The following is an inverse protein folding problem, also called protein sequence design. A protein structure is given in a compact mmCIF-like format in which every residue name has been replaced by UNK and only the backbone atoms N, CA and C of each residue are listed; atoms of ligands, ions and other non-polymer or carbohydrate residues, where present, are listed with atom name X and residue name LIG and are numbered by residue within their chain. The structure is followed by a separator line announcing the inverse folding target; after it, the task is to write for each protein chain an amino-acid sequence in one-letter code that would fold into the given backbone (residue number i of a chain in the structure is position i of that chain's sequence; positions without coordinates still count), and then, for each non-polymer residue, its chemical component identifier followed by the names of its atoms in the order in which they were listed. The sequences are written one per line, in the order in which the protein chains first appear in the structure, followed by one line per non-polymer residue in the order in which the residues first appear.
data_IF_426230654643
#
_entry.id   IF_426230654643
#
_cell.length_a   1.000
_cell.length_b   1.000
_cell.length_c   1.000
_cell.angle_alpha   90.00
_cell.angle_beta   90.00
_cell.angle_gamma   90.00
#
_symmetry.space_group_name_H-M   'P 1'
#
loop_
_entity.id
_entity.type
_entity.pdbx_description
1 polymer ?
#
# COMPACT_ATOMS: atom_id res chain seq x y z
N UNK A 1 6.54 6.28 34.83
CA UNK A 1 5.28 7.16 34.45
C UNK A 1 6.09 8.11 33.26
N UNK A 2 6.25 7.24 32.19
CA UNK A 2 6.70 7.99 31.00
C UNK A 2 5.44 8.34 30.16
N UNK A 3 5.05 9.66 31.03
CA UNK A 3 3.76 10.59 30.33
C UNK A 3 4.25 11.28 28.87
N UNK A 4 3.77 11.56 28.41
CA UNK A 4 3.75 13.29 27.61
C UNK A 4 4.92 13.68 27.61
N UNK A 5 6.33 13.25 26.26
CA UNK A 5 6.09 14.64 25.19
C UNK A 5 4.59 14.28 24.11
N UNK A 6 4.74 15.86 24.38
CA UNK A 6 3.40 15.83 23.95
C UNK A 6 4.04 15.41 21.88
N UNK A 7 3.19 14.50 21.19
CA UNK A 7 3.96 14.48 20.16
C UNK A 7 3.36 14.72 19.48
N UNK A 8 4.47 15.49 19.22
CA UNK A 8 4.51 16.45 17.98
C UNK A 8 3.72 16.18 16.29
N UNK A 9 2.79 16.51 15.94
CA UNK A 9 2.28 16.15 14.79
C UNK A 9 2.88 16.87 13.62
N UNK A 10 3.27 15.77 12.78
CA UNK A 10 4.28 15.98 11.56
C UNK A 10 3.67 17.09 10.51
N UNK A 11 4.54 17.72 10.33
CA UNK A 11 3.90 18.59 8.86
C UNK A 11 3.82 17.74 7.51
N UNK A 12 2.62 18.52 7.19
CA UNK A 12 2.06 17.62 5.88
C UNK A 12 2.79 18.80 4.85
N UNK A 13 3.79 17.98 4.11
CA UNK A 13 5.16 18.12 3.28
C UNK A 13 4.73 17.43 1.89
N UNK A 14 3.59 16.28 1.91
CA UNK A 14 3.72 15.82 0.80
C UNK A 14 1.98 15.89 0.19
N UNK A 15 1.77 15.89 -1.29
CA UNK A 15 0.66 16.18 -1.63
C UNK A 15 -0.12 14.76 -1.55
N UNK A 16 0.62 14.00 -2.09
CA UNK A 16 0.16 11.93 -1.91
C UNK A 16 1.45 11.21 -1.78
N UNK A 17 1.45 10.05 -0.95
CA UNK A 17 1.82 9.65 -0.71
C UNK A 17 1.27 7.94 -1.29
N UNK A 18 1.81 7.55 -2.74
CA UNK A 18 1.38 6.41 -3.29
C UNK A 18 2.22 4.97 -2.27
N UNK A 19 1.53 4.10 -2.37
CA UNK A 19 1.54 2.80 -1.74
C UNK A 19 0.94 2.03 -2.72
N UNK A 20 1.95 0.94 -3.54
CA UNK A 20 1.98 0.11 -4.91
C UNK A 20 2.20 -0.42 -4.30
N UNK A 21 1.72 -2.06 -4.96
CA UNK A 21 2.39 -3.56 -4.31
C UNK A 21 2.86 -3.34 -3.31
N UNK A 22 2.74 -2.80 -2.23
CA UNK A 22 3.35 -2.77 -0.91
C UNK A 22 3.50 -3.99 -0.20
N UNK A 23 5.01 -4.33 -0.05
CA UNK A 23 5.25 -5.48 1.01
C UNK A 23 5.30 -5.22 2.31
N UNK A 24 3.97 -4.48 2.83
CA UNK A 24 3.90 -4.37 4.21
C UNK A 24 2.45 -5.33 4.87
N UNK A 25 2.26 -5.34 5.94
CA UNK A 25 1.02 -6.26 5.87
C UNK A 25 -0.07 -5.10 6.39
N UNK A 26 -1.16 -6.01 5.65
CA UNK A 26 -2.64 -5.62 5.60
C UNK A 26 -2.95 -4.40 6.93
N UNK A 27 -2.37 -4.61 7.78
CA UNK A 27 -2.97 -3.95 9.31
C UNK A 27 -2.24 -2.44 9.13
N UNK A 28 -1.41 -2.06 7.70
CA UNK A 28 -0.36 -1.00 7.85
C UNK A 28 -0.72 0.20 8.78
N UNK A 29 -2.09 0.78 8.36
CA UNK A 29 -2.61 1.82 9.26
C UNK A 29 -3.15 1.70 10.37
N UNK A 30 -3.02 0.54 11.41
CA UNK A 30 -3.84 0.64 12.57
C UNK A 30 -2.87 0.76 13.45
N UNK A 31 -1.39 0.35 13.82
CA UNK A 31 -0.62 0.92 14.40
C UNK A 31 0.32 2.23 14.04
N UNK A 32 0.97 3.15 15.10
CA UNK A 32 1.76 3.92 15.49
C UNK A 32 3.08 3.36 14.83
N UNK A 33 3.53 2.44 15.19
CA UNK A 33 4.90 1.85 14.81
C UNK A 33 4.68 1.18 13.16
N UNK A 34 3.96 1.47 12.60
CA UNK A 34 3.41 0.79 11.24
C UNK A 34 3.35 2.48 10.39
N UNK A 35 2.36 2.61 9.51
CA UNK A 35 2.14 3.69 8.62
C UNK A 35 0.90 4.35 8.57
N UNK A 36 1.05 4.45 10.12
CA UNK A 36 -0.92 4.63 10.49
C UNK A 36 -0.64 6.62 9.99
N UNK A 37 0.37 6.64 10.75
CA UNK A 37 1.16 8.40 10.57
C UNK A 37 1.49 9.29 9.03
N UNK A 38 1.53 8.10 8.40
CA UNK A 38 1.68 9.08 7.08
C UNK A 38 0.58 9.61 6.06
N UNK A 39 -0.49 9.57 7.26
CA UNK A 39 -1.74 10.39 7.03
C UNK A 39 -1.71 11.91 7.84
N UNK A 40 -0.94 12.06 8.83
CA UNK A 40 -0.12 13.43 9.30
C UNK A 40 0.55 13.83 8.15
N UNK A 41 1.68 13.07 7.22
CA UNK A 41 2.42 14.03 6.39
C UNK A 41 1.44 14.27 5.20
N UNK A 42 1.27 13.65 4.22
CA UNK A 42 -0.14 13.56 3.49
C UNK A 42 -1.08 14.07 3.09
N UNK A 43 -1.35 14.29 2.00
CA UNK A 43 -3.28 14.75 1.63
C UNK A 43 -3.84 13.84 1.39
N UNK A 44 -2.98 12.89 0.40
CA UNK A 44 -3.90 11.65 0.24
C UNK A 44 -2.90 10.46 0.27
N UNK A 45 -3.67 9.25 0.52
CA UNK A 45 -2.55 8.14 0.23
C UNK A 45 -3.24 6.99 -0.43
N UNK A 46 -2.76 7.26 -1.89
CA UNK A 46 -3.56 6.14 -2.90
C UNK A 46 -2.49 4.96 -2.39
N UNK A 47 -3.50 3.61 -2.56
CA UNK A 47 -3.18 2.05 -2.05
C UNK A 47 -3.52 1.31 -3.18
N UNK A 48 -2.44 1.21 -4.31
CA UNK A 48 -2.52 0.31 -5.23
C UNK A 48 -2.21 -1.30 -4.87
N UNK A 49 -3.56 -2.17 -4.88
CA UNK A 49 -3.25 -3.28 -4.53
C UNK A 49 -4.02 -4.07 -5.78
N UNK A 50 -3.18 -5.52 -5.91
CA UNK A 50 -3.77 -6.77 -7.01
C UNK A 50 -3.92 -7.97 -6.37
N UNK A 51 -4.99 -8.53 -6.24
CA UNK A 51 -5.04 -10.00 -5.91
C UNK A 51 -4.46 -11.19 -6.85
N UNK A 52 -4.15 -10.42 -8.02
CA UNK A 52 -3.41 -10.87 -9.20
C UNK A 52 -1.57 -10.89 -9.11
N UNK A 53 -1.53 -10.04 -8.61
CA UNK A 53 -0.15 -9.78 -8.24
C UNK A 53 1.20 -11.11 -7.74
N UNK A 54 0.97 -12.08 -8.28
CA UNK A 54 1.54 -13.40 -7.91
C UNK A 54 2.72 -13.10 -6.97
N UNK A 55 3.44 -11.92 -7.02
CA UNK A 55 5.14 -12.49 -6.49
C UNK A 55 4.76 -11.97 -5.14
N UNK A 56 3.65 -11.35 -4.31
CA UNK A 56 3.65 -11.34 -2.71
C UNK A 56 2.94 -12.64 -2.27
N UNK A 57 1.71 -13.36 -2.80
CA UNK A 57 1.71 -14.95 -2.42
C UNK A 57 2.79 -16.06 -2.63
N UNK A 58 3.85 -15.92 -3.64
CA UNK A 58 5.03 -16.47 -3.76
C UNK A 58 6.10 -16.11 -2.66
N UNK A 59 6.02 -15.19 -1.90
CA UNK A 59 6.95 -14.27 -1.38
C UNK A 59 6.61 -14.95 0.34
N UNK A 60 4.83 -15.32 0.15
CA UNK A 60 4.29 -15.54 1.88
C UNK A 60 4.52 -16.91 1.59
N UNK A 61 4.48 -18.01 0.70
CA UNK A 61 4.88 -19.52 0.53
C UNK A 61 6.70 -19.31 0.83
N UNK A 62 7.12 -18.89 0.47
CA UNK A 62 8.83 -18.96 0.71
C UNK A 62 9.04 -18.40 2.13
N UNK A 63 8.78 -17.17 2.27
CA UNK A 63 8.84 -16.69 3.37
C UNK A 63 8.63 -16.33 4.63
N UNK A 64 7.04 -16.68 4.81
CA UNK A 64 6.49 -16.67 5.79
C UNK A 64 5.54 -15.59 6.09
N UNK A 65 5.41 -14.60 5.22
CA UNK A 65 5.29 -12.83 5.19
C UNK A 65 3.57 -13.03 4.78
N UNK A 66 2.58 -13.44 5.01
CA UNK A 66 1.26 -13.85 4.66
C UNK A 66 0.73 -11.70 4.95
N UNK A 67 -0.29 -11.91 3.93
CA UNK A 67 -1.16 -10.96 3.95
C UNK A 67 -0.54 -9.67 3.46
N UNK A 68 -0.18 -9.52 2.87
CA UNK A 68 0.22 -8.53 1.94
C UNK A 68 -0.47 -7.18 1.53
N UNK A 69 -0.12 -6.07 2.07
CA UNK A 69 -0.93 -4.92 1.66
C UNK A 69 -1.41 -4.58 0.01
N UNK A 70 -0.35 -4.75 -0.35
CA UNK A 70 -0.56 -4.46 -2.24
C UNK A 70 -0.92 -5.95 -2.54
N UNK A 71 -1.05 -7.16 -2.05
CA UNK A 71 -2.77 -8.32 -2.14
C UNK A 71 -3.86 -8.31 -2.20
N UNK A 72 -3.62 -8.17 -0.18
CA UNK A 72 -5.18 -7.90 0.15
C UNK A 72 -5.87 -7.33 0.25
N UNK A 73 -4.98 -5.58 0.21
CA UNK A 73 -5.67 -4.52 0.52
C UNK A 73 -5.31 -4.25 1.73
N UNK A 74 -6.14 -3.14 2.98
CA UNK A 74 -6.01 -2.90 3.99
C UNK A 74 -7.21 -4.44 4.75
N UNK A 75 -6.68 -5.25 5.82
CA UNK A 75 -7.46 -5.79 6.12
C UNK A 75 -8.88 -5.50 6.88
N UNK A 76 -9.08 -4.09 7.59
CA UNK A 76 -10.05 -3.32 8.00
C UNK A 76 -10.53 -2.00 7.08
N UNK A 77 -11.89 -2.08 6.77
CA UNK A 77 -12.13 -1.01 5.89
C UNK A 77 -13.23 0.17 6.92
N UNK A 78 -13.25 -0.29 8.31
CA UNK A 78 -14.13 0.28 9.19
C UNK A 78 -13.11 1.46 9.82
N UNK A 79 -11.95 1.12 10.02
CA UNK A 79 -11.22 2.24 10.60
C UNK A 79 -10.02 2.67 9.79
N UNK A 80 -10.46 2.30 8.49
CA UNK A 80 -9.34 3.44 7.40
C UNK A 80 -8.93 4.75 7.12
N UNK A 81 -7.91 5.27 7.32
CA UNK A 81 -7.99 6.74 7.51
C UNK A 81 -8.54 7.65 6.14
N UNK A 82 -9.63 8.37 6.63
CA UNK A 82 -10.38 9.10 5.43
C UNK A 82 -9.05 9.48 4.37
N UNK A 83 -8.00 9.89 4.63
CA UNK A 83 -7.07 9.79 3.42
C UNK A 83 -6.34 9.20 2.23
N UNK A 84 -6.32 7.67 2.96
CA UNK A 84 -6.08 6.05 2.29
C UNK A 84 -7.37 5.77 1.21
N UNK A 85 -6.99 6.15 0.04
CA UNK A 85 -7.86 5.88 -1.32
C UNK A 85 -7.31 4.28 -1.71
N UNK A 86 -8.64 3.52 -1.97
CA UNK A 86 -7.94 2.05 -2.50
C UNK A 86 -8.03 1.88 -4.04
N UNK A 87 -7.46 1.06 -4.54
CA UNK A 87 -7.81 1.49 -5.94
C UNK A 87 -7.16 0.26 -6.29
N UNK A 88 -8.08 -0.76 -7.04
CA UNK A 88 -7.56 -2.09 -7.36
C UNK A 88 -7.54 -2.18 -8.85
N UNK A 89 -6.30 -2.87 -9.01
CA UNK A 89 -5.65 -3.19 -10.45
C UNK A 89 -5.42 -4.40 -11.02
N UNK A 90 -6.52 -5.58 -10.13
CA UNK A 90 -6.93 -6.68 -10.78
C UNK A 90 -7.08 -6.56 -12.66
N UNK A 91 -7.77 -5.50 -12.80
CA UNK A 91 -7.84 -5.87 -14.36
C UNK A 91 -7.11 -5.45 -15.25
N UNK A 92 -5.86 -4.75 -14.41
CA UNK A 92 -4.89 -3.84 -15.60
C UNK A 92 -3.39 -4.63 -14.75
N UNK A 93 -3.26 -5.58 -14.10
CA UNK A 93 -2.02 -6.09 -13.42
C UNK A 93 -1.37 -6.74 -14.15
N UNK A 94 -1.43 -7.70 -15.36
CA UNK A 94 -0.96 -8.52 -15.94
C UNK A 94 0.38 -8.16 -17.26
N UNK A 95 1.44 -8.22 -17.13
CA UNK A 95 2.67 -7.57 -17.34
C UNK A 95 3.29 -9.17 -17.91
N UNK A 96 4.20 -8.52 -18.73
CA UNK A 96 5.10 -9.22 -19.44
C UNK A 96 6.49 -8.75 -19.12
N UNK A 97 7.81 -10.12 -19.17
CA UNK A 97 7.23 -11.11 -19.28
C UNK A 97 6.58 -11.83 -18.25
N UNK A 98 5.99 -13.08 -18.37
CA UNK A 98 4.85 -14.08 -17.30
C UNK A 98 6.01 -13.86 -15.91
N UNK A 99 7.52 -14.56 -15.89
CA UNK A 99 8.19 -14.06 -14.74
C UNK A 99 7.88 -12.72 -13.80
N UNK A 100 7.57 -11.95 -14.45
CA UNK A 100 7.10 -10.63 -13.91
C UNK A 100 5.95 -11.18 -12.50
N UNK A 101 4.80 -12.01 -13.00
CA UNK A 101 3.84 -12.78 -12.00
C UNK A 101 2.40 -11.42 -11.82
N UNK A 102 2.66 -10.64 -13.00
CA UNK A 102 1.87 -9.43 -12.37
C UNK A 102 2.67 -7.97 -11.90
N UNK A 103 3.49 -8.08 -11.19
CA UNK A 103 4.09 -7.57 -9.81
C UNK A 103 4.75 -5.90 -10.66
N UNK A 104 4.93 -6.13 -11.55
CA UNK A 104 5.72 -4.41 -12.16
C UNK A 104 4.66 -3.47 -12.92
N UNK A 105 3.60 -4.09 -12.38
CA UNK A 105 1.70 -3.43 -13.19
C UNK A 105 2.09 -1.77 -13.04
N UNK A 106 3.00 -1.21 -12.03
CA UNK A 106 3.03 -0.22 -11.58
C UNK A 106 4.25 0.60 -12.73
N UNK A 107 4.72 0.27 -13.06
CA UNK A 107 5.82 0.43 -14.65
C UNK A 107 5.93 0.32 -15.75
N UNK A 108 5.04 -0.58 -15.83
CA UNK A 108 4.56 -0.81 -17.07
C UNK A 108 3.23 -0.54 -17.76
N UNK A 109 2.01 -0.79 -16.73
CA UNK A 109 0.61 -0.68 -17.33
C UNK A 109 0.48 0.94 -17.56
N UNK A 110 -0.03 1.17 -18.68
CA UNK A 110 -0.30 2.72 -19.08
C UNK A 110 -1.12 3.10 -18.20
N UNK A 111 -2.31 2.53 -17.79
CA UNK A 111 -3.15 3.07 -16.74
C UNK A 111 -2.56 3.08 -15.70
N UNK A 112 -1.95 2.09 -15.05
CA UNK A 112 -1.37 2.57 -13.43
C UNK A 112 -0.61 3.77 -13.81
N UNK A 113 0.30 4.11 -14.67
CA UNK A 113 1.17 5.23 -14.84
C UNK A 113 0.46 6.47 -15.13
N UNK A 114 -0.70 6.56 -15.83
CA UNK A 114 -1.61 8.10 -16.04
C UNK A 114 -1.74 8.07 -14.61
N UNK A 115 -1.86 6.76 -13.67
CA UNK A 115 -2.85 7.55 -11.80
C UNK A 115 -1.85 8.15 -11.14
N UNK A 116 -0.40 8.15 -11.25
CA UNK A 116 0.59 8.24 -10.87
C UNK A 116 1.54 9.56 -11.25
N UNK A 117 1.36 9.78 -12.90
CA UNK A 117 2.34 10.95 -13.37
C UNK A 117 1.85 11.79 -13.87
#
# INVERSE_FOLDING_TARGET
MLTHYARKALPRIFRNIFLIAGDEGNDTFEFDHRMSRLTELAGAIPVFYSALDGALPISDITKGNPDRLGDTSPRKLSDLPHKALLIDYNNANQTLPFTEVGHQYYRKRSEVLADIC
#
